data_IF_280163798404
#
_entry.id   IF_280163798404
#
_cell.length_a   1.000
_cell.length_b   1.000
_cell.length_c   1.000
_cell.angle_alpha   90.00
_cell.angle_beta   90.00
_cell.angle_gamma   90.00
#
_symmetry.space_group_name_H-M   'P 1'
#
loop_
_entity.id
_entity.type
_entity.pdbx_description
1 polymer ?
#
# COMPACT_ATOMS: atom_id res chain seq x y z
N UNK A 1 -1.78 -18.00 -0.74
CA UNK A 1 -2.09 -17.66 0.20
C UNK A 1 -1.95 -15.73 -0.17
N UNK A 2 -2.06 -14.73 0.11
CA UNK A 2 -2.41 -13.19 0.10
C UNK A 2 -1.76 -12.47 1.24
N UNK A 3 -0.86 -11.94 1.13
CA UNK A 3 -0.23 -10.77 2.26
C UNK A 3 -0.90 -9.31 1.96
N UNK A 4 -1.30 -9.51 2.51
CA UNK A 4 -2.15 -7.32 2.41
C UNK A 4 -1.73 -6.59 3.64
N UNK A 5 -0.99 -5.12 3.04
CA UNK A 5 -1.05 -4.04 4.03
C UNK A 5 -2.80 -3.25 4.54
N UNK A 6 -3.10 -4.24 5.49
CA UNK A 6 -3.94 -3.34 6.34
C UNK A 6 -3.82 -2.50 7.13
N UNK A 7 -4.90 -1.28 7.52
CA UNK A 7 -4.77 -0.39 8.81
C UNK A 7 -3.91 -0.85 9.94
N UNK A 8 -4.39 -2.16 10.75
CA UNK A 8 -3.95 -2.56 11.80
C UNK A 8 -2.76 -3.84 11.44
N UNK A 9 -1.71 -3.40 10.29
CA UNK A 9 -0.86 -4.16 10.61
C UNK A 9 -0.89 -5.26 8.97
N UNK A 10 0.28 -6.09 8.88
CA UNK A 10 0.31 -7.04 7.61
C UNK A 10 -0.62 -8.11 8.18
N UNK A 11 -1.34 -8.66 7.26
CA UNK A 11 -2.53 -9.53 7.23
C UNK A 11 -2.44 -10.32 5.95
N UNK A 12 -2.25 -12.12 6.74
CA UNK A 12 -2.22 -12.99 5.79
C UNK A 12 -3.36 -13.25 5.70
N UNK A 13 -3.53 -13.59 4.24
CA UNK A 13 -5.31 -14.42 4.04
C UNK A 13 -4.51 -15.75 3.66
N UNK A 14 -5.25 -17.25 4.19
CA UNK A 14 -5.23 -18.19 4.08
C UNK A 14 -6.75 -18.90 3.24
N UNK A 15 -6.78 -20.07 2.35
CA UNK A 15 -8.25 -20.69 2.52
C UNK A 15 -8.27 -20.87 3.91
N UNK A 16 -10.07 -20.99 4.06
CA UNK A 16 -10.84 -20.65 5.00
C UNK A 16 -10.67 -19.35 6.48
N UNK A 17 -10.07 -18.55 6.15
CA UNK A 17 -9.97 -17.92 7.04
C UNK A 17 -11.25 -16.83 7.32
N UNK A 18 -11.62 -16.08 8.39
CA UNK A 18 -12.78 -15.93 8.68
C UNK A 18 -13.28 -14.65 8.05
N UNK A 19 -14.39 -14.50 8.05
CA UNK A 19 -14.72 -13.56 6.66
C UNK A 19 -14.60 -12.12 7.59
N UNK A 20 -14.33 -11.22 7.07
CA UNK A 20 -13.33 -9.51 7.01
C UNK A 20 -13.36 -8.85 6.41
N UNK A 21 -13.90 -7.42 6.75
CA UNK A 21 -13.51 -6.16 5.65
C UNK A 21 -12.04 -5.33 6.21
N UNK A 22 -11.27 -5.55 5.82
CA UNK A 22 -10.15 -4.70 6.10
C UNK A 22 -9.66 -3.43 5.60
N UNK A 23 -9.71 -2.92 6.04
CA UNK A 23 -9.08 -0.78 5.33
C UNK A 23 -7.62 -1.38 4.92
N UNK A 24 -7.26 -1.02 3.40
CA UNK A 24 -5.77 -1.13 3.03
C UNK A 24 -4.68 0.49 3.03
N UNK A 25 -3.75 0.37 3.56
CA UNK A 25 -3.13 1.18 3.93
C UNK A 25 -1.78 1.43 2.32
N UNK A 26 -1.22 2.19 2.15
CA UNK A 26 -0.02 2.05 0.82
C UNK A 26 0.91 1.36 1.70
N UNK A 27 1.43 0.47 0.73
CA UNK A 27 1.89 -0.26 1.15
C UNK A 27 2.25 -1.51 0.30
N UNK A 28 2.83 -2.57 0.70
CA UNK A 28 3.56 -4.12 -0.14
C UNK A 28 2.28 -5.49 0.06
N UNK A 29 1.96 -5.28 -0.88
CA UNK A 29 0.92 -7.03 -1.02
C UNK A 29 1.32 -7.71 -1.49
N UNK A 30 1.28 -8.90 -1.32
CA UNK A 30 2.31 -10.17 -2.03
C UNK A 30 0.87 -11.40 -2.27
N UNK A 31 1.17 -11.74 -3.67
CA UNK A 31 0.34 -13.16 -4.11
C UNK A 31 1.06 -14.29 -3.67
N UNK A 32 0.92 -15.58 -3.46
CA UNK A 32 1.86 -16.52 -3.12
C UNK A 32 0.77 -17.51 -4.10
N UNK A 33 1.64 -17.94 -5.11
CA UNK A 33 1.19 -19.28 -5.85
C UNK A 33 2.29 -20.11 -5.83
N UNK A 34 1.97 -21.29 -5.19
CA UNK A 34 3.11 -22.09 -4.62
C UNK A 34 4.51 -21.55 -3.98
N UNK A 35 5.01 -21.72 -5.19
CA UNK A 35 6.90 -21.12 -4.44
C UNK A 35 6.72 -19.34 -5.14
N UNK A 36 6.22 -19.25 -6.51
CA UNK A 36 5.97 -17.98 -6.98
C UNK A 36 5.61 -16.97 -5.87
N UNK A 37 5.95 -16.20 -6.20
CA UNK A 37 5.33 -14.73 -5.02
C UNK A 37 5.41 -13.38 -6.29
N UNK A 38 4.52 -12.76 -5.84
CA UNK A 38 4.61 -11.56 -6.93
C UNK A 38 3.79 -10.39 -5.60
N UNK A 39 4.39 -9.08 -6.30
CA UNK A 39 4.60 -8.24 -5.28
C UNK A 39 3.68 -7.18 -6.11
N UNK A 40 3.18 -5.96 -5.36
CA UNK A 40 2.35 -5.09 -5.82
C UNK A 40 2.34 -4.10 -4.67
N UNK A 41 2.61 -2.79 -4.50
CA UNK A 41 2.58 -1.61 -4.52
C UNK A 41 1.35 -1.09 -4.75
N UNK A 42 0.07 -0.99 -3.67
CA UNK A 42 -1.36 -0.85 -3.36
C UNK A 42 -1.21 0.55 -2.86
N UNK A 43 -1.49 1.59 -3.24
CA UNK A 43 -2.30 2.83 -2.76
C UNK A 43 -3.03 3.32 -1.57
N UNK A 44 -4.01 2.47 -1.97
CA UNK A 44 -5.32 2.89 -0.63
C UNK A 44 -6.16 1.62 -1.35
N UNK A 45 -7.51 1.34 -0.30
CA UNK A 45 -8.75 0.58 -0.13
C UNK A 45 -9.12 -0.29 0.39
N UNK A 46 -9.73 -1.15 0.12
CA UNK A 46 -10.35 -1.95 0.98
C UNK A 46 -10.14 -3.98 0.29
N UNK A 47 -10.07 -4.89 1.49
CA UNK A 47 -9.98 -6.17 1.24
C UNK A 47 -11.29 -6.90 1.76
N UNK A 48 -12.07 -7.39 1.24
CA UNK A 48 -13.20 -8.38 1.30
C UNK A 48 -12.97 -9.90 1.26
N UNK A 49 -12.69 -10.55 2.32
CA UNK A 49 -12.77 -12.11 2.86
C UNK A 49 -13.78 -12.39 2.77
N UNK A 50 -14.48 -12.99 1.92
CA UNK A 50 -15.75 -14.08 2.18
C UNK A 50 -15.70 -15.60 2.96
N UNK A 51 -16.55 -15.94 3.50
CA UNK A 51 -16.37 -17.23 4.06
C UNK A 51 -16.91 -18.64 2.93
N UNK A 52 -16.65 -18.50 1.87
CA UNK A 52 -16.29 -19.38 1.11
C UNK A 52 -15.30 -19.41 0.02
N UNK A 53 -13.90 -18.67 1.43
CA UNK A 53 -12.54 -18.78 0.69
C UNK A 53 -12.17 -18.38 -0.33
N UNK A 54 -12.81 -16.75 -1.19
CA UNK A 54 -12.60 -16.05 -1.87
C UNK A 54 -12.24 -14.69 -0.97
N UNK A 55 -11.61 -14.10 -1.56
CA UNK A 55 -11.09 -12.52 -1.21
C UNK A 55 -10.99 -11.35 -2.30
N UNK A 56 -11.42 -10.58 -2.33
CA UNK A 56 -11.59 -9.20 -3.00
C UNK A 56 -10.60 -7.90 -2.90
N UNK A 57 -9.68 -7.97 -3.08
CA UNK A 57 -9.06 -6.85 -3.22
C UNK A 57 -9.11 -5.71 -3.76
N UNK A 58 -9.77 -4.65 -3.86
CA UNK A 58 -10.36 -3.48 -4.09
C UNK A 58 -8.98 -2.62 -3.65
N UNK A 59 -7.84 -2.06 -4.76
CA UNK A 59 -7.10 -1.02 -4.66
C UNK A 59 -7.55 0.09 -5.70
N UNK A 60 -7.33 1.82 -5.18
CA UNK A 60 -7.39 2.55 -6.32
C UNK A 60 -6.28 2.53 -7.28
N UNK A 61 -4.98 2.22 -6.77
CA UNK A 61 -3.77 2.02 -7.68
C UNK A 61 -3.05 0.55 -7.23
N UNK A 62 -2.65 -0.31 -7.97
CA UNK A 62 -1.87 -1.38 -7.66
C UNK A 62 -1.34 -1.94 -8.64
N UNK A 63 0.38 -1.48 -8.77
CA UNK A 63 1.75 -1.42 -9.31
C UNK A 63 2.63 -2.47 -8.89
N UNK A 64 3.00 -3.36 -9.85
CA UNK A 64 4.27 -4.41 -9.68
C UNK A 64 5.55 -3.51 -9.17
N UNK A 65 6.15 -4.17 -8.11
CA UNK A 65 7.28 -3.13 -7.46
C UNK A 65 8.36 -3.20 -8.59
N UNK A 66 8.24 -4.15 -9.79
CA UNK A 66 9.59 -3.87 -10.81
C UNK A 66 9.24 -2.59 -11.70
N UNK A 67 7.81 -2.36 -11.60
CA UNK A 67 7.45 -1.17 -12.65
C UNK A 67 7.74 0.02 -12.27
N UNK A 68 8.06 0.24 -10.65
CA UNK A 68 8.20 1.56 -9.62
C UNK A 68 9.79 2.05 -10.41
N UNK A 69 9.61 3.32 -10.63
CA UNK A 69 10.90 4.12 -10.55
C UNK A 69 11.13 4.47 -9.16
N UNK A 70 12.50 3.95 -8.35
CA UNK A 70 13.25 4.62 -7.46
C UNK A 70 13.33 6.12 -7.17
N UNK A 71 14.22 6.57 -8.79
CA UNK A 71 14.42 7.81 -8.79
C UNK A 71 13.23 8.80 -8.48
N UNK A 72 11.89 9.00 -9.25
CA UNK A 72 10.78 9.23 -9.13
C UNK A 72 10.16 9.22 -7.78
N UNK A 73 10.09 8.30 -7.39
CA UNK A 73 9.80 7.89 -5.86
C UNK A 73 10.78 8.87 -4.92
N UNK A 74 12.38 8.65 -5.08
CA UNK A 74 13.03 9.81 -4.16
C UNK A 74 12.49 11.42 -4.17
N UNK A 75 12.77 11.64 -5.60
CA UNK A 75 12.13 12.72 -6.48
C UNK A 75 10.75 13.45 -5.32
N UNK A 76 10.01 12.44 -5.74
CA UNK A 76 7.77 12.94 -4.64
C UNK A 76 8.58 12.96 -3.18
N UNK A 77 9.21 12.17 -2.59
CA UNK A 77 9.15 11.92 -1.19
C UNK A 77 10.04 13.61 -0.78
N UNK A 78 10.79 14.29 -1.73
CA UNK A 78 11.69 15.53 -1.13
C UNK A 78 10.74 16.97 -1.58
N UNK A 79 9.84 16.88 -2.68
CA UNK A 79 8.62 17.25 -2.92
C UNK A 79 7.74 17.54 -2.11
N UNK A 80 6.84 16.51 -1.58
CA UNK A 80 6.31 16.39 -0.73
C UNK A 80 6.32 16.85 1.06
N UNK A 81 7.60 16.29 1.16
CA UNK A 81 8.09 16.96 2.59
C UNK A 81 8.82 18.50 2.65
N UNK A 82 9.31 18.94 1.14
CA UNK A 82 9.01 20.71 1.52
C UNK A 82 7.53 20.89 1.41
N UNK A 83 6.95 20.75 0.42
CA UNK A 83 5.62 21.15 0.72
C UNK A 83 5.05 20.71 2.06
N UNK A 84 5.03 19.92 2.55
CA UNK A 84 4.77 19.50 3.92
C UNK A 84 5.62 20.77 5.02
N UNK A 85 6.84 21.50 5.10
CA UNK A 85 7.22 22.20 5.61
C UNK A 85 6.88 23.65 5.29
N UNK A 86 6.18 23.93 3.96
CA UNK A 86 6.03 25.28 3.48
C UNK A 86 4.01 25.56 3.41
N UNK A 87 3.60 24.51 4.10
CA UNK A 87 2.52 24.22 4.26
C UNK A 87 1.60 25.27 5.32
N UNK A 88 0.85 25.89 5.31
CA UNK A 88 -0.09 27.26 5.67
C UNK A 88 -0.92 27.07 6.24
N UNK A 89 -1.89 26.30 5.62
CA UNK A 89 -3.07 25.54 6.27
C UNK A 89 -3.34 24.45 6.23
N UNK A 90 -4.09 24.16 7.68
CA UNK A 90 -4.01 22.37 7.98
C UNK A 90 -4.79 21.30 6.70
N UNK A 91 -5.39 22.07 5.65
CA UNK A 91 -5.68 21.41 4.75
C UNK A 91 -4.07 21.08 3.68
N UNK A 92 -3.26 22.23 3.64
CA UNK A 92 -2.00 21.98 2.68
C UNK A 92 -1.54 21.20 3.40
N UNK A 93 -1.54 20.41 4.89
CA UNK A 93 -0.27 20.09 5.60
C UNK A 93 -1.08 18.96 5.58
N UNK A 94 -2.23 18.33 5.56
CA UNK A 94 -2.83 16.93 5.40
C UNK A 94 -2.79 16.70 4.02
N UNK A 95 -2.62 17.22 2.83
CA UNK A 95 -2.90 16.50 1.39
C UNK A 95 -0.75 16.58 1.77
N UNK A 96 -0.20 17.11 1.96
CA UNK A 96 1.50 17.27 1.91
C UNK A 96 1.59 15.94 2.80
N UNK A 97 1.37 15.52 4.02
CA UNK A 97 1.30 14.53 4.77
C UNK A 97 0.66 13.01 3.95
N UNK A 98 -0.29 12.78 3.38
CA UNK A 98 -0.24 12.01 2.95
C UNK A 98 0.27 11.85 1.72
N UNK A 99 1.02 12.66 0.63
CA UNK A 99 1.66 12.33 0.32
C UNK A 99 3.55 11.98 0.55
N UNK A 100 3.77 12.52 1.54
CA UNK A 100 4.55 11.96 2.56
C UNK A 100 4.78 10.84 2.55
N UNK A 101 3.29 9.93 3.44
CA UNK A 101 3.25 8.91 3.49
C UNK A 101 3.20 7.55 1.91
N UNK A 102 2.22 8.07 1.64
CA UNK A 102 3.06 7.20 0.08
C UNK A 102 4.26 7.11 0.12
N UNK A 103 4.71 8.24 -0.57
CA UNK A 103 6.25 8.52 -0.94
C UNK A 103 7.43 7.57 -0.06
N UNK A 104 7.33 7.47 0.94
CA UNK A 104 7.74 6.90 2.57
C UNK A 104 7.49 5.32 2.19
N UNK A 105 6.43 4.79 2.17
CA UNK A 105 5.89 3.68 2.12
C UNK A 105 6.27 2.84 0.33
N UNK A 106 6.49 3.93 -0.52
CA UNK A 106 7.07 3.09 -1.96
C UNK A 106 8.74 3.10 -1.78
N UNK A 107 9.15 4.43 -0.73
CA UNK A 107 10.65 4.11 -0.95
C UNK A 107 10.62 2.91 -0.01
N UNK A 108 10.62 2.89 1.25
CA UNK A 108 10.75 1.33 2.00
C UNK A 108 10.17 -0.19 1.16
N UNK A 109 9.26 0.04 0.18
CA UNK A 109 9.34 -0.98 -0.61
C UNK A 109 10.25 -1.50 -1.54
N UNK A 110 10.80 -0.80 -1.98
CA UNK A 110 11.86 -0.59 -3.25
C UNK A 110 13.15 -1.15 -2.14
N UNK A 111 13.62 -0.46 -0.71
CA UNK A 111 14.84 -0.53 -0.42
C UNK A 111 14.54 -2.17 0.45
N UNK A 112 13.73 -3.02 1.02
CA UNK A 112 13.36 -4.45 1.43
C UNK A 112 13.11 -4.18 3.21
#
# INVERSE_FOLDING_TARGET
MVIIPATTGQMGVLPGHVATIAELKPGVMSVHEGNDVTKYFVSSGFAFIHANSYADVIAVEAVPIDQIDPSQVQKGLAEFTQKLSSASTDLEKAEAQIGVDVHSALNSALTG
#
